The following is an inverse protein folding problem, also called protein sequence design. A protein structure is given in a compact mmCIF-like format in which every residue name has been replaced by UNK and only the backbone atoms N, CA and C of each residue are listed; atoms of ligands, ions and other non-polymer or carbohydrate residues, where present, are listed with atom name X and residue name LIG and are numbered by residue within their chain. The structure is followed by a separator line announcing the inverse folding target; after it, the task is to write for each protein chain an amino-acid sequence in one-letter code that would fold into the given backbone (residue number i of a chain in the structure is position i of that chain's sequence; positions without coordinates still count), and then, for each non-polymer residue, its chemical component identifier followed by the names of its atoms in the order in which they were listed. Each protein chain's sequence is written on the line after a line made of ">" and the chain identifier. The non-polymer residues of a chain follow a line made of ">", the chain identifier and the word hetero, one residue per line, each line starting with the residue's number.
data_IF_535540621739
#
_entry.id   IF_535540621739
#
_cell.length_a   1.000
_cell.length_b   1.000
_cell.length_c   1.000
_cell.angle_alpha   90.00
_cell.angle_beta   90.00
_cell.angle_gamma   90.00
#
_symmetry.space_group_name_H-M   'P 1'
#
loop_
_entity.id
_entity.type
_entity.pdbx_description
1 polymer ?
#
# COMPACT_ATOMS: atom_id res chain seq x y z
N UNK A 1 -14.00 -17.96 -20.22
CA UNK A 1 -12.90 -18.18 -19.44
C UNK A 1 -12.28 -17.79 -18.78
N UNK A 2 -12.53 -18.36 -17.27
CA UNK A 2 -11.89 -18.07 -16.09
C UNK A 2 -10.36 -18.25 -15.95
N UNK A 3 -9.90 -17.12 -16.23
CA UNK A 3 -8.16 -16.97 -16.32
C UNK A 3 -7.60 -17.84 -15.02
N UNK A 4 -7.11 -18.69 -14.64
CA UNK A 4 -6.50 -18.99 -13.73
C UNK A 4 -5.23 -18.12 -13.40
N UNK A 5 -5.80 -17.59 -12.31
CA UNK A 5 -4.26 -16.66 -11.92
C UNK A 5 -3.42 -16.94 -11.09
N UNK A 6 -2.29 -16.90 -11.06
CA UNK A 6 -1.23 -17.94 -10.66
C UNK A 6 -1.03 -17.44 -9.31
N UNK A 7 -1.80 -18.90 -8.74
CA UNK A 7 -1.47 -18.47 -6.83
C UNK A 7 0.09 -18.07 -6.12
N UNK A 8 0.34 -16.84 -6.31
CA UNK A 8 1.51 -16.50 -5.33
C UNK A 8 2.58 -18.13 -4.40
N UNK A 9 3.52 -18.50 -4.60
CA UNK A 9 3.93 -19.48 -3.65
C UNK A 9 3.53 -19.02 -2.45
N UNK A 10 2.67 -20.14 -0.96
CA UNK A 10 2.47 -20.25 0.28
C UNK A 10 3.28 -19.44 1.01
N UNK A 11 4.99 -19.90 0.64
CA UNK A 11 6.16 -19.89 1.51
C UNK A 11 6.23 -18.28 1.50
N UNK A 12 5.69 -17.78 0.36
CA UNK A 12 6.30 -15.97 0.27
C UNK A 12 5.27 -15.48 1.01
N UNK A 13 3.75 -15.78 1.29
CA UNK A 13 2.49 -15.29 1.96
C UNK A 13 2.85 -15.51 3.40
N UNK A 14 3.32 -16.49 3.73
CA UNK A 14 3.38 -16.88 5.45
C UNK A 14 4.79 -16.10 5.72
N UNK A 15 6.04 -15.65 5.11
CA UNK A 15 6.72 -15.39 5.39
C UNK A 15 6.87 -13.62 5.45
N UNK A 16 6.20 -12.91 4.64
CA UNK A 16 5.44 -11.63 4.84
C UNK A 16 4.88 -11.42 5.67
N UNK A 17 3.76 -12.14 6.08
CA UNK A 17 2.74 -12.46 7.29
C UNK A 17 3.81 -12.70 8.71
N UNK A 18 4.53 -13.52 8.83
CA UNK A 18 5.52 -13.47 10.09
C UNK A 18 6.20 -12.09 10.26
N UNK A 19 6.82 -11.86 9.46
CA UNK A 19 7.27 -10.60 9.58
C UNK A 19 7.39 -9.24 9.90
N UNK A 20 5.39 -9.28 9.31
CA UNK A 20 5.37 -8.00 9.63
C UNK A 20 4.20 -8.30 10.86
N UNK A 21 3.64 -9.57 11.15
CA UNK A 21 3.60 -9.65 12.53
C UNK A 21 4.37 -9.70 14.44
N UNK A 22 5.63 -10.09 13.85
CA UNK A 22 6.55 -9.82 14.30
C UNK A 22 7.10 -8.35 14.50
N UNK A 23 7.11 -7.09 13.40
CA UNK A 23 7.23 -5.60 13.37
C UNK A 23 6.44 -4.93 14.71
N UNK A 24 4.92 -5.64 14.04
CA UNK A 24 3.87 -5.23 14.65
C UNK A 24 3.94 -5.00 16.25
N UNK A 25 4.79 -6.57 16.51
CA UNK A 25 4.43 -6.82 18.18
C UNK A 25 6.23 -5.98 18.79
N UNK A 26 7.27 -5.65 17.52
CA UNK A 26 8.33 -4.72 17.98
C UNK A 26 7.61 -3.29 18.22
N UNK A 27 7.76 -2.77 17.34
CA UNK A 27 7.50 -1.26 17.02
C UNK A 27 6.33 -0.99 16.03
N UNK A 28 4.80 -1.34 15.72
CA UNK A 28 4.11 -0.95 14.95
C UNK A 28 4.20 0.36 14.17
N UNK A 29 4.38 1.32 15.29
CA UNK A 29 4.75 2.98 14.33
C UNK A 29 5.78 2.90 13.79
N UNK A 30 7.16 2.42 14.37
CA UNK A 30 8.10 2.84 13.73
C UNK A 30 8.61 1.88 12.53
N UNK A 31 7.99 1.08 11.94
CA UNK A 31 7.78 0.09 10.91
C UNK A 31 7.02 0.69 9.60
N UNK A 32 5.93 1.53 10.15
CA UNK A 32 4.82 2.01 9.47
C UNK A 32 5.33 3.06 8.69
N UNK A 33 6.31 4.42 9.96
CA UNK A 33 6.32 5.41 9.36
C UNK A 33 7.93 5.79 9.95
N UNK A 34 8.41 7.08 10.29
CA UNK A 34 9.54 6.76 10.38
C UNK A 34 10.05 7.08 11.95
N UNK A 35 10.87 6.92 12.20
CA UNK A 35 11.31 6.57 13.89
C UNK A 35 10.96 7.95 14.61
N UNK A 36 11.50 8.82 14.35
CA UNK A 36 10.93 10.47 15.08
C UNK A 36 9.33 10.79 14.78
N UNK A 37 8.72 10.20 14.38
CA UNK A 37 6.86 10.72 14.28
C UNK A 37 6.81 9.61 15.20
N UNK A 38 7.38 8.21 15.16
CA UNK A 38 6.68 7.10 15.57
C UNK A 38 6.35 7.26 17.33
N UNK A 39 7.41 8.16 18.08
CA UNK A 39 7.24 7.79 19.24
C UNK A 39 6.13 8.57 19.79
N UNK A 40 5.55 9.72 18.93
CA UNK A 40 4.33 10.02 19.48
C UNK A 40 2.99 9.96 18.81
N UNK A 41 1.89 9.24 19.50
CA UNK A 41 0.61 8.31 18.69
C UNK A 41 0.08 9.91 18.28
N UNK A 42 0.27 11.03 18.23
CA UNK A 42 -0.76 12.15 17.99
C UNK A 42 -0.15 12.44 16.52
N UNK A 43 1.26 12.46 16.48
CA UNK A 43 2.32 12.80 15.24
C UNK A 43 2.05 11.74 14.31
N UNK A 44 1.82 10.46 15.23
CA UNK A 44 2.17 9.53 13.59
C UNK A 44 0.68 9.44 12.98
N UNK A 45 -0.39 9.72 14.12
CA UNK A 45 -1.77 10.21 12.79
C UNK A 45 -2.11 11.13 12.28
N UNK A 46 -1.46 12.21 13.27
CA UNK A 46 -1.51 13.83 11.78
C UNK A 46 -0.28 13.14 10.29
N UNK A 47 0.63 12.81 10.44
CA UNK A 47 1.65 12.21 9.59
C UNK A 47 0.60 11.30 8.03
N UNK A 48 -0.59 10.58 8.64
CA UNK A 48 -1.72 9.62 8.18
C UNK A 48 -2.48 10.69 7.38
N UNK A 49 -2.95 12.12 8.28
CA UNK A 49 -3.40 12.99 7.60
C UNK A 49 -2.85 13.60 6.74
N UNK A 50 -2.01 13.96 6.41
CA UNK A 50 -0.88 14.83 5.81
C UNK A 50 -0.65 14.22 4.33
N UNK A 51 -0.52 12.33 4.63
CA UNK A 51 -0.52 11.81 3.78
C UNK A 51 -1.90 11.99 2.17
N UNK A 52 -2.65 11.25 3.41
CA UNK A 52 -4.12 11.08 2.77
C UNK A 52 -4.33 12.75 1.91
N UNK A 53 -3.68 13.64 2.32
CA UNK A 53 -4.22 15.39 2.28
C UNK A 53 -3.34 15.12 0.76
N UNK A 54 -1.77 14.78 0.90
CA UNK A 54 -0.82 14.94 -0.32
C UNK A 54 -1.35 13.89 -1.11
N UNK A 55 -1.53 12.79 -1.25
CA UNK A 55 -1.99 11.47 -2.26
C UNK A 55 -3.28 11.57 -2.88
N UNK A 56 -3.93 11.59 -1.95
CA UNK A 56 -5.64 10.73 -1.65
C UNK A 56 -6.68 12.25 -2.14
N UNK A 57 -6.15 13.27 -1.49
CA UNK A 57 -7.15 14.52 -1.87
C UNK A 57 -7.18 14.53 -3.52
N UNK A 58 -6.02 15.37 -3.46
CA UNK A 58 -5.70 15.55 -5.43
C UNK A 58 -6.12 14.84 -6.43
N UNK A 59 -5.93 13.35 -5.85
CA UNK A 59 -6.15 12.22 -6.93
C UNK A 59 -8.18 12.57 -6.91
N UNK A 60 -8.83 12.30 -5.69
CA UNK A 60 -10.08 12.53 -5.80
C UNK A 60 -10.73 13.51 -6.51
N UNK A 61 -10.68 15.06 -6.41
CA UNK A 61 -10.53 15.81 -6.93
C UNK A 61 -10.34 15.85 -8.60
N UNK A 62 -9.53 15.33 -8.83
CA UNK A 62 -9.40 15.21 -10.28
C UNK A 62 -10.22 14.43 -11.35
N UNK A 63 -10.43 13.15 -10.29
CA UNK A 63 -11.35 12.49 -11.12
C UNK A 63 -12.53 12.86 -10.63
N UNK A 64 -12.97 14.01 -10.08
CA UNK A 64 -14.34 14.16 -9.64
C UNK A 64 -15.24 13.47 -8.60
N UNK A 65 -14.14 12.85 -8.10
CA UNK A 65 -15.26 11.53 -7.19
C UNK A 65 -15.10 12.20 -5.69
N UNK A 66 -16.40 12.19 -5.03
CA UNK A 66 -16.74 12.40 -3.93
C UNK A 66 -17.18 11.43 -3.23
N UNK A 67 -16.30 10.89 -1.95
CA UNK A 67 -15.85 10.25 -1.02
C UNK A 67 -17.41 10.16 -0.10
N UNK A 68 -18.41 10.82 -0.06
CA UNK A 68 -19.51 11.02 1.19
C UNK A 68 -20.48 9.63 0.71
N UNK A 69 -20.71 9.02 1.73
CA UNK A 69 -21.37 7.76 1.71
C UNK A 69 -21.03 6.92 0.81
N UNK A 70 -19.96 6.50 0.18
CA UNK A 70 -19.03 5.72 -0.57
C UNK A 70 -18.61 4.76 0.77
N UNK A 71 -17.95 3.76 -0.04
CA UNK A 71 -17.18 2.68 0.56
C UNK A 71 -15.77 3.09 0.21
N UNK A 72 -14.68 3.17 0.59
CA UNK A 72 -13.34 3.33 0.77
C UNK A 72 -12.66 2.01 1.21
N UNK A 73 -11.79 1.46 0.51
CA UNK A 73 -10.86 0.01 0.87
C UNK A 73 -9.14 0.39 0.96
N UNK A 74 -8.55 0.27 2.00
CA UNK A 74 -7.01 0.59 2.05
C UNK A 74 -6.52 -0.94 2.09
N UNK A 75 -5.58 -1.50 0.98
CA UNK A 75 -5.00 -2.62 1.32
C UNK A 75 -3.53 -2.34 1.69
N UNK A 76 -3.53 -3.01 3.26
CA UNK A 76 -1.93 -2.61 3.86
C UNK A 76 -2.28 -1.62 4.32
N UNK A 77 -3.30 -1.51 5.44
CA UNK A 77 -3.64 -0.15 6.38
C UNK A 77 -2.67 -0.25 7.54
N UNK A 78 -1.75 -1.16 8.12
CA UNK A 78 -1.46 -1.61 9.01
C UNK A 78 -1.99 -1.06 10.77
N UNK A 79 -1.82 -0.04 10.98
CA UNK A 79 -2.13 0.17 12.28
C UNK A 79 -3.79 1.28 12.43
N UNK A 80 -3.67 1.37 10.96
CA UNK A 80 -4.84 2.32 10.73
C UNK A 80 -4.87 4.25 10.69
N UNK A 81 -3.21 4.31 10.16
CA UNK A 81 -2.52 5.33 10.29
C UNK A 81 -3.55 6.60 9.04
N UNK A 82 -3.61 5.85 8.05
CA UNK A 82 -4.15 6.77 7.40
C UNK A 82 -6.04 6.64 7.35
N UNK A 83 -6.42 5.18 7.84
CA UNK A 83 -7.71 5.56 8.09
C UNK A 83 -8.48 5.97 8.75
N UNK A 84 -7.54 6.96 10.49
CA UNK A 84 -7.99 7.99 10.87
C UNK A 84 -8.94 8.88 10.17
N UNK A 85 -8.21 9.57 8.35
CA UNK A 85 -8.65 10.50 8.03
C UNK A 85 -9.90 9.88 7.03
N UNK A 86 -9.58 8.90 6.56
CA UNK A 86 -10.62 8.33 5.88
C UNK A 86 -12.16 7.83 6.15
N UNK A 87 -12.23 7.59 7.25
CA UNK A 87 -13.29 7.55 7.97
C UNK A 87 -14.13 8.73 8.20
N UNK A 88 -13.68 10.23 7.60
CA UNK A 88 -14.06 11.52 8.01
C UNK A 88 -15.04 11.92 7.05
N UNK A 89 -14.02 10.96 5.71
CA UNK A 89 -14.49 11.30 3.94
C UNK A 89 -15.69 10.53 3.66
N UNK A 90 -15.64 9.55 3.98
CA UNK A 90 -15.76 8.50 3.49
C UNK A 90 -17.42 7.29 4.42
N UNK A 91 -18.45 7.25 3.83
CA UNK A 91 -19.82 6.95 4.46
C UNK A 91 -18.92 5.32 5.13
N UNK A 92 -18.27 4.51 4.63
CA UNK A 92 -17.65 2.90 5.22
C UNK A 92 -16.27 3.21 5.15
N UNK A 93 -15.16 2.53 6.06
CA UNK A 93 -13.83 2.20 5.75
C UNK A 93 -13.60 0.73 5.69
N UNK A 94 -13.11 0.45 4.89
CA UNK A 94 -12.38 -0.83 4.91
C UNK A 94 -11.24 -1.07 5.24
N UNK A 95 -10.04 -1.57 6.12
CA UNK A 95 -8.66 -1.69 6.36
C UNK A 95 -8.51 -3.04 6.09
N UNK A 96 -7.48 -3.85 5.79
CA UNK A 96 -7.22 -5.11 5.25
C UNK A 96 -5.64 -5.02 5.16
N UNK A 97 -4.94 -5.90 5.81
CA UNK A 97 -3.39 -6.36 5.74
C UNK A 97 -3.36 -7.64 6.24
N UNK A 98 -2.51 -7.67 5.76
CA UNK A 98 -1.59 -9.28 6.23
C UNK A 98 -1.33 -9.61 7.74
N UNK A 99 -0.93 -8.73 8.14
CA UNK A 99 -0.82 -8.61 9.55
C UNK A 99 -2.29 -8.99 10.65
N UNK A 100 -2.61 -10.11 11.32
CA UNK A 100 -3.44 -10.27 11.93
C UNK A 100 -3.27 -9.17 13.45
N UNK A 101 -1.66 -9.02 13.81
CA UNK A 101 -1.07 -8.32 15.23
C UNK A 101 -1.12 -6.79 14.17
N UNK A 102 -0.94 -6.43 13.26
CA UNK A 102 -1.46 -4.83 12.56
C UNK A 102 -3.25 -4.61 12.78
N UNK A 103 -3.79 -5.81 12.15
CA UNK A 103 -5.51 -5.29 12.47
C UNK A 103 -5.80 -5.39 14.00
N UNK A 104 -5.28 -6.22 15.11
CA UNK A 104 -5.97 -6.21 16.36
C UNK A 104 -5.23 -4.76 16.64
N UNK A 105 -4.21 -4.13 16.78
CA UNK A 105 -4.21 -3.15 16.82
C UNK A 105 -5.03 -1.87 16.14
N UNK A 106 -5.26 -2.06 14.86
CA UNK A 106 -6.15 -0.98 14.33
C UNK A 106 -7.34 -1.08 15.33
N UNK A 107 -7.97 -2.27 15.38
CA UNK A 107 -9.58 -2.36 15.31
C UNK A 107 -10.06 -1.80 16.96
N UNK A 108 -8.21 -1.74 17.97
CA UNK A 108 -8.68 -1.19 19.18
C UNK A 108 -8.33 0.74 19.65
N UNK A 109 -8.33 1.27 18.33
CA UNK A 109 -8.46 2.32 17.73
C UNK A 109 -10.33 2.66 17.90
N UNK A 110 -10.85 1.93 17.87
CA UNK A 110 -12.61 1.94 17.83
C UNK A 110 -13.04 2.86 16.27
N UNK A 111 -11.95 3.03 15.41
CA UNK A 111 -12.65 4.46 14.43
C UNK A 111 -14.11 4.28 13.80
N UNK A 112 -14.79 5.24 14.15
CA UNK A 112 -16.28 5.09 13.52
C UNK A 112 -16.20 4.87 11.71
N UNK A 113 -17.11 3.95 12.06
CA UNK A 113 -17.56 3.67 10.05
C UNK A 113 -16.55 2.41 9.76
N UNK A 114 -15.39 1.75 10.74
CA UNK A 114 -14.08 1.65 10.07
C UNK A 114 -14.57 -0.31 10.48
N UNK A 115 -13.93 -1.10 9.41
CA UNK A 115 -14.11 -2.34 10.13
C UNK A 115 -12.41 -2.52 9.16
N UNK A 116 -11.87 -3.57 10.10
CA UNK A 116 -10.56 -3.80 10.03
C UNK A 116 -10.82 -5.70 9.60
N UNK A 117 -9.59 -6.18 8.69
CA UNK A 117 -9.77 -7.19 8.35
C UNK A 117 -8.46 -8.05 8.08
N UNK A 118 -8.20 -9.37 8.51
CA UNK A 118 -6.33 -9.21 8.02
C UNK A 118 -6.90 -10.49 6.98
N UNK A 119 -5.80 -10.38 5.61
CA UNK A 119 -6.26 -10.81 4.21
C UNK A 119 -4.94 -11.82 4.11
N UNK A 120 -4.73 -12.93 3.08
CA UNK A 120 -3.58 -13.86 2.67
C UNK A 120 -2.25 -12.98 2.42
N UNK A 121 -2.49 -11.73 1.90
CA UNK A 121 -1.34 -10.82 1.46
C UNK A 121 -1.28 -11.72 -0.35
N UNK A 122 -2.00 -12.22 -0.67
CA UNK A 122 -2.49 -12.16 -2.65
C UNK A 122 -3.57 -12.08 -2.91
N UNK A 123 -4.84 -11.60 -1.98
CA UNK A 123 -6.10 -11.67 -2.36
C UNK A 123 -6.50 -10.97 -1.06
N UNK A 124 -7.93 -10.44 -1.60
CA UNK A 124 -9.12 -9.70 -1.26
C UNK A 124 -10.35 -10.63 -0.48
N UNK A 125 -9.76 -11.81 -0.17
CA UNK A 125 -11.29 -12.34 0.32
C UNK A 125 -11.85 -11.86 1.63
N UNK A 126 -12.97 -12.17 1.86
CA UNK A 126 -13.99 -11.74 2.34
C UNK A 126 -14.62 -10.21 1.77
N UNK A 127 -14.24 -9.81 1.06
CA UNK A 127 -14.33 -8.03 0.35
C UNK A 127 -15.58 -9.26 -0.67
N UNK A 128 -16.62 -8.26 -0.69
CA UNK A 128 -17.36 -8.67 -2.28
C UNK A 128 -17.29 -8.34 -3.09
N UNK A 129 -17.59 -9.18 -4.46
CA UNK A 129 -17.64 -8.01 -5.37
C UNK A 129 -18.54 -6.81 -6.20
N UNK A 130 -18.02 -6.13 -6.46
CA UNK A 130 -18.67 -4.96 -6.85
C UNK A 130 -18.91 -4.55 -5.08
N UNK A 131 -18.52 -4.48 -4.31
CA UNK A 131 -18.79 -4.09 -2.60
C UNK A 131 -17.81 -2.66 -2.28
N UNK A 132 -17.43 -1.98 -3.06
CA UNK A 132 -16.37 -0.42 -2.91
C UNK A 132 -15.96 0.18 -4.21
N UNK A 133 -16.22 1.51 -3.50
CA UNK A 133 -16.17 2.82 -4.32
C UNK A 133 -15.01 3.23 -4.86
N UNK A 134 -13.59 3.22 -3.38
CA UNK A 134 -12.44 3.88 -4.30
C UNK A 134 -11.45 2.41 -3.35
N UNK A 135 -10.19 2.12 -4.01
CA UNK A 135 -9.28 1.26 -3.48
C UNK A 135 -8.00 2.07 -3.22
N UNK A 136 -7.28 1.92 -2.42
CA UNK A 136 -6.53 2.62 -1.77
C UNK A 136 -4.99 1.53 -1.20
N UNK A 137 -3.96 1.96 -2.03
CA UNK A 137 -2.71 1.68 -1.28
C UNK A 137 -1.65 1.96 -1.61
N UNK A 138 -0.71 2.79 0.02
CA UNK A 138 -0.25 3.44 0.50
C UNK A 138 1.32 2.69 1.05
N UNK A 139 2.62 3.04 0.45
CA UNK A 139 3.81 2.03 0.91
C UNK A 139 3.75 0.62 1.13
N UNK A 140 2.92 -0.13 0.23
CA UNK A 140 3.05 -1.59 0.60
C UNK A 140 3.23 -2.22 -0.42
N UNK A 141 2.85 -2.51 -1.55
CA UNK A 141 3.55 -3.14 -2.51
C UNK A 141 5.15 -3.11 -3.21
N UNK A 142 5.61 -1.95 -2.50
CA UNK A 142 7.30 -1.64 -2.40
C UNK A 142 7.92 -2.91 -1.53
N UNK A 143 6.80 -3.25 -0.89
CA UNK A 143 7.37 -4.63 0.43
C UNK A 143 7.17 -6.44 -0.19
N UNK A 144 5.98 -6.31 -1.32
CA UNK A 144 5.78 -7.21 -2.02
C UNK A 144 7.10 -7.51 -2.47
N UNK A 145 7.65 -8.84 -2.45
CA UNK A 145 8.36 -9.28 -3.53
C UNK A 145 8.21 -10.33 -4.49
N UNK A 146 7.05 -10.69 -5.03
CA UNK A 146 6.26 -11.62 -5.79
C UNK A 146 5.66 -10.28 -6.41
N UNK A 147 6.00 -10.37 -8.12
CA UNK A 147 5.29 -9.54 -9.09
C UNK A 147 3.65 -9.63 -9.19
N UNK A 148 3.49 -11.42 -9.20
CA UNK A 148 2.20 -11.81 -9.84
C UNK A 148 1.01 -11.64 -8.35
N UNK A 149 1.69 -11.59 -7.38
CA UNK A 149 1.34 -11.06 -6.11
C UNK A 149 0.22 -9.58 -6.15
N UNK A 150 1.39 -8.91 -6.38
CA UNK A 150 1.03 -6.91 -7.15
C UNK A 150 -0.32 -7.22 -7.71
N UNK A 151 -0.13 -8.08 -8.75
CA UNK A 151 -1.34 -8.32 -10.13
C UNK A 151 -2.07 -8.87 -9.54
N UNK A 152 -2.14 -9.75 -8.44
CA UNK A 152 -3.42 -10.64 -7.86
C UNK A 152 -4.18 -9.45 -7.87
N UNK A 153 -3.29 -8.62 -6.40
CA UNK A 153 -4.08 -6.94 -5.82
C UNK A 153 -4.97 -6.22 -7.25
N UNK A 154 -4.14 -6.30 -7.98
CA UNK A 154 -4.57 -5.69 -9.37
C UNK A 154 -6.17 -6.33 -9.95
N UNK A 155 -6.13 -7.55 -9.77
CA UNK A 155 -7.42 -8.48 -10.53
C UNK A 155 -8.53 -8.30 -9.04
N UNK A 156 -7.68 -8.76 -7.86
CA UNK A 156 -8.75 -8.64 -6.68
C UNK A 156 -9.45 -6.61 -6.36
N UNK A 157 -8.39 -5.90 -7.21
CA UNK A 157 -9.35 -4.69 -7.02
C UNK A 157 -10.11 -4.50 -8.18
N UNK A 158 -10.09 -5.14 -9.10
CA UNK A 158 -10.76 -5.05 -10.65
C UNK A 158 -12.58 -6.01 -9.87
N UNK A 159 -12.08 -6.75 -9.11
CA UNK A 159 -13.29 -7.45 -8.81
C UNK A 159 -14.16 -6.78 -7.85
N UNK A 160 -13.57 -6.31 -6.72
CA UNK A 160 -14.19 -5.62 -5.69
C UNK A 160 -14.61 -4.17 -5.89
N UNK A 161 -14.43 -3.22 -6.63
CA UNK A 161 -14.58 -2.47 -7.15
C UNK A 161 -16.17 -2.47 -8.03
N UNK A 162 -16.73 -1.50 -8.04
CA UNK A 162 -17.89 -1.26 -8.38
C UNK A 162 -17.95 -0.61 -9.66
N UNK A 163 -18.35 -1.17 -10.54
CA UNK A 163 -18.44 -0.07 -12.31
C UNK A 163 -18.11 1.34 -11.74
N UNK A 164 -17.41 2.22 -12.69
CA UNK A 164 -16.95 3.49 -12.38
C UNK A 164 -16.10 3.86 -10.59
N UNK A 165 -16.05 2.85 -10.13
CA UNK A 165 -15.05 3.01 -8.82
C UNK A 165 -14.10 2.93 -9.38
N UNK A 166 -12.98 3.79 -8.23
CA UNK A 166 -11.65 4.41 -8.71
C UNK A 166 -10.46 3.62 -8.41
N UNK A 167 -9.24 3.73 -7.99
CA UNK A 167 -8.38 3.01 -7.28
C UNK A 167 -7.14 4.00 -7.97
N UNK A 168 -6.08 4.07 -6.52
CA UNK A 168 -4.75 4.75 -6.39
C UNK A 168 -3.48 3.87 -5.55
N UNK A 169 -2.79 3.20 -6.18
CA UNK A 169 -1.68 2.24 -5.95
C UNK A 169 -0.34 3.25 -5.44
N UNK A 170 0.29 2.82 -4.70
CA UNK A 170 1.85 3.23 -4.60
C UNK A 170 2.22 2.51 -5.20
N UNK A 171 3.44 2.03 -5.50
CA UNK A 171 4.62 0.99 -6.24
C UNK A 171 6.11 1.51 -6.25
N UNK A 172 6.80 0.84 -6.18
CA UNK A 172 8.21 0.79 -6.63
C UNK A 172 8.06 1.15 -8.00
N UNK A 173 8.51 2.09 -8.80
CA UNK A 173 8.67 1.98 -10.09
C UNK A 173 10.40 1.79 -10.48
N UNK A 174 10.38 1.04 -11.97
CA UNK A 174 11.82 0.64 -12.16
C UNK A 174 12.47 1.88 -12.25
N UNK A 175 13.44 1.55 -11.21
CA UNK A 175 14.64 2.23 -11.05
C UNK A 175 15.90 2.00 -11.87
N UNK A 176 16.58 2.42 -13.11
CA UNK A 176 17.60 1.43 -13.49
C UNK A 176 19.39 1.78 -12.72
N UNK A 177 19.18 0.77 -12.74
CA UNK A 177 20.82 0.56 -11.88
C UNK A 177 21.98 2.23 -12.42
N UNK A 178 21.78 2.65 -13.58
CA UNK A 178 22.58 3.32 -14.20
C UNK A 178 21.64 4.49 -13.62
N UNK A 179 20.75 5.36 -13.47
CA UNK A 179 20.28 6.50 -12.86
C UNK A 179 20.35 6.17 -11.30
N UNK A 180 20.33 4.92 -10.46
CA UNK A 180 20.79 5.01 -9.15
C UNK A 180 22.54 5.27 -8.78
N UNK A 181 23.01 4.28 -9.56
CA UNK A 181 24.68 4.95 -9.42
C UNK A 181 24.79 6.58 -9.94
N UNK A 182 24.34 6.90 -10.67
CA UNK A 182 24.48 8.17 -11.50
C UNK A 182 24.05 9.42 -10.16
N UNK A 183 22.76 9.21 -9.38
CA UNK A 183 22.46 9.63 -7.77
C UNK A 183 23.18 9.55 -6.55
N UNK A 184 24.01 8.56 -6.43
CA UNK A 184 24.86 8.36 -5.71
C UNK A 184 26.17 8.81 -5.68
N UNK A 185 26.63 8.70 -7.14
CA UNK A 185 27.42 9.86 -7.38
C UNK A 185 27.40 11.26 -7.25
N UNK A 186 26.78 11.90 -7.68
CA UNK A 186 25.94 12.92 -7.48
C UNK A 186 26.19 13.73 -6.41
N UNK A 187 25.74 12.42 -5.18
CA UNK A 187 25.22 13.00 -4.12
C UNK A 187 23.75 13.26 -3.83
N UNK A 188 22.97 12.97 -4.74
CA UNK A 188 21.79 13.56 -4.76
C UNK A 188 20.81 12.66 -3.91
N UNK A 189 21.29 11.49 -3.38
CA UNK A 189 20.55 10.39 -2.68
C UNK A 189 20.31 10.59 -1.39
N UNK A 190 19.21 11.55 -1.20
CA UNK A 190 19.09 11.66 0.37
C UNK A 190 18.13 10.57 0.66
N UNK A 191 17.70 9.61 -0.20
CA UNK A 191 17.01 8.23 0.28
C UNK A 191 18.34 7.22 0.27
N UNK A 192 19.48 6.88 -0.19
CA UNK A 192 20.29 6.58 0.43
C UNK A 192 20.99 6.56 1.52
N UNK A 193 20.66 7.73 2.51
CA UNK A 193 21.15 8.44 3.76
C UNK A 193 20.24 7.35 4.41
N UNK A 194 18.91 8.03 4.51
CA UNK A 194 17.77 7.57 5.29
C UNK A 194 18.04 6.23 5.47
N UNK A 195 18.06 5.43 4.27
CA UNK A 195 18.44 4.06 4.48
C UNK A 195 19.42 3.46 5.45
N UNK A 196 20.44 3.60 5.05
CA UNK A 196 21.78 3.87 5.59
C UNK A 196 21.24 4.29 7.36
N UNK A 197 20.60 5.11 7.85
CA UNK A 197 20.41 5.94 9.15
C UNK A 197 19.99 5.18 9.34
N UNK A 198 18.71 4.34 8.94
CA UNK A 198 17.72 3.88 9.52
C UNK A 198 18.43 2.41 9.74
N UNK A 199 19.20 2.06 9.32
CA UNK A 199 19.95 0.26 9.57
C UNK A 199 20.96 0.55 10.09
N UNK A 200 21.81 1.48 10.71
CA UNK A 200 22.53 1.85 11.80
C UNK A 200 21.95 2.06 13.24
N UNK A 201 20.73 2.36 13.56
CA UNK A 201 19.64 2.56 14.04
C UNK A 201 19.15 2.11 14.78
N UNK A 202 18.78 0.62 13.69
CA UNK A 202 17.88 -0.81 14.47
C UNK A 202 19.00 -1.82 13.46
N UNK A 203 20.60 -2.00 14.09
CA UNK A 203 21.56 -2.79 13.57
C UNK A 203 20.80 -4.24 13.27
N UNK A 204 19.97 -5.36 14.48
CA UNK A 204 19.21 -6.18 15.10
C UNK A 204 18.22 -6.70 13.99
N UNK A 205 17.56 -5.14 13.35
CA UNK A 205 16.74 -5.20 12.10
C UNK A 205 16.61 -5.65 11.15
N UNK A 206 18.06 -4.96 10.82
CA UNK A 206 18.36 -5.37 9.41
C UNK A 206 18.29 -6.74 8.99
N UNK A 207 19.18 -7.88 9.83
CA UNK A 207 19.58 -9.02 9.24
C UNK A 207 18.38 -9.89 8.80
N UNK A 208 17.37 -9.72 10.03
CA UNK A 208 15.53 -10.57 10.09
C UNK A 208 15.11 -10.04 8.97
N UNK A 209 15.11 -9.27 8.67
CA UNK A 209 14.03 -8.84 7.89
C UNK A 209 14.40 -8.47 6.48
N UNK A 210 15.37 -8.82 5.66
CA UNK A 210 16.18 -8.07 4.66
C UNK A 210 15.11 -8.23 3.48
N UNK A 211 14.72 -9.81 3.59
CA UNK A 211 13.96 -10.67 2.98
C UNK A 211 12.36 -10.03 2.24
N UNK A 212 11.62 -9.25 3.06
CA UNK A 212 10.60 -9.05 3.19
C UNK A 212 10.60 -7.38 2.95
N UNK A 213 11.81 -6.86 3.23
CA UNK A 213 12.18 -5.45 3.74
C UNK A 213 11.93 -4.63 2.23
N UNK A 214 12.29 -4.99 0.67
CA UNK A 214 12.68 -4.99 -0.44
C UNK A 214 11.88 -5.74 -1.33
N UNK A 215 10.70 -4.82 -2.05
CA UNK A 215 9.86 -5.61 -2.54
C UNK A 215 10.18 -5.73 -3.80
N UNK A 216 9.23 -6.15 -5.28
CA UNK A 216 9.17 -6.20 -6.45
C UNK A 216 9.01 -4.27 -6.84
N UNK A 217 10.54 -3.84 -8.08
CA UNK A 217 9.81 -2.85 -8.58
C UNK A 217 8.86 -3.44 -9.78
N UNK A 218 8.18 -2.62 -10.46
CA UNK A 218 7.72 -2.58 -11.86
C UNK A 218 7.55 -1.56 -12.61
N UNK A 219 7.27 -2.31 -13.62
CA UNK A 219 7.66 -1.21 -15.04
C UNK A 219 6.68 -0.46 -15.26
N UNK A 220 6.33 0.84 -15.74
CA UNK A 220 5.30 1.76 -15.96
C UNK A 220 4.41 0.87 -16.97
N UNK A 221 4.83 0.74 -18.07
CA UNK A 221 4.03 0.37 -19.11
C UNK A 221 3.30 -1.43 -18.58
N UNK A 222 3.94 -1.68 -18.02
CA UNK A 222 3.82 -3.20 -17.28
C UNK A 222 2.69 -3.14 -16.35
N UNK A 223 3.06 -1.96 -15.16
CA UNK A 223 1.70 -1.74 -14.87
C UNK A 223 0.04 -1.51 -15.16
N UNK A 224 0.69 -0.70 -16.22
CA UNK A 224 -0.91 0.15 -17.01
C UNK A 224 -1.38 -1.21 -17.76
N UNK A 225 -0.55 -1.72 -18.75
CA UNK A 225 -1.04 -2.85 -19.76
C UNK A 225 -1.60 -3.89 -18.49
N UNK A 226 -1.09 -4.45 -17.46
CA UNK A 226 -2.13 -5.69 -16.70
C UNK A 226 -3.60 -4.98 -16.12
N UNK A 227 -3.43 -3.56 -15.53
CA UNK A 227 -4.70 -2.62 -15.24
C UNK A 227 -5.54 -2.80 -16.63
N UNK A 228 -5.41 -2.30 -17.60
CA UNK A 228 -5.96 -2.40 -18.67
C UNK A 228 -6.38 -3.61 -18.88
N UNK A 229 -6.12 -4.77 -19.03
CA UNK A 229 -5.72 -6.16 -19.42
C UNK A 229 -7.49 -6.73 -18.02
N UNK A 230 -7.45 -5.71 -17.20
CA UNK A 230 -8.36 -6.55 -16.39
C UNK A 230 -9.67 -5.61 -15.92
N UNK A 231 -10.06 -4.78 -16.83
CA UNK A 231 -11.02 -3.44 -17.39
C UNK A 231 -10.58 -2.37 -16.43
N UNK A 232 -9.47 -2.54 -15.85
CA UNK A 232 -9.06 -1.04 -14.84
C UNK A 232 -8.33 -0.24 -15.56
N UNK A 233 -9.31 1.18 -16.04
CA UNK A 233 -8.62 2.07 -16.76
C UNK A 233 -7.55 3.07 -16.35
N UNK A 234 -6.35 3.12 -16.92
CA UNK A 234 -5.46 4.07 -15.75
C UNK A 234 -5.18 5.72 -16.46
N UNK A 235 -5.80 6.84 -15.64
CA UNK A 235 -6.36 7.81 -16.00
C UNK A 235 -5.24 8.50 -15.64
N UNK A 236 -4.04 8.34 -14.73
CA UNK A 236 -2.90 8.84 -14.19
C UNK A 236 -1.41 7.91 -13.44
N UNK A 237 -0.46 8.68 -13.90
CA UNK A 237 0.49 7.88 -13.82
C UNK A 237 1.64 9.09 -13.00
N UNK A 238 2.46 9.20 -11.95
CA UNK A 238 3.41 9.71 -11.66
C UNK A 238 4.36 9.32 -10.82
N UNK A 239 5.86 9.88 -11.24
CA UNK A 239 6.68 8.95 -10.44
C UNK A 239 7.35 7.89 -11.40
N UNK A 240 7.04 7.97 -12.21
CA UNK A 240 7.14 6.13 -12.93
C UNK A 240 8.84 5.96 -12.69
N UNK A 241 9.60 6.88 -12.85
CA UNK A 241 10.78 6.40 -11.99
C UNK A 241 11.95 6.30 -11.07
N UNK A 242 10.52 6.82 -10.41
CA UNK A 242 10.97 6.18 -9.16
C UNK A 242 10.54 5.32 -7.85
N UNK A 243 10.62 5.65 -6.68
CA UNK A 243 10.42 4.51 -5.68
C UNK A 243 9.23 5.02 -5.02
N UNK A 244 8.96 5.74 -5.71
CA UNK A 244 7.17 6.84 -5.22
C UNK A 244 6.43 6.45 -6.84
N UNK A 245 6.43 5.47 -7.31
CA UNK A 245 5.63 5.70 -8.83
C UNK A 245 3.78 5.41 -8.35
N UNK A 246 3.21 6.57 -8.86
CA UNK A 246 1.65 5.96 -8.40
C UNK A 246 1.35 6.06 -9.69
N UNK A 247 -0.22 4.80 -9.04
CA UNK A 247 -0.81 4.39 -10.68
C UNK A 247 -2.44 4.74 -9.87
N UNK A 248 -2.99 5.37 -10.73
CA UNK A 248 -4.64 5.84 -10.89
C UNK A 248 -5.25 5.66 -11.91
N UNK A 249 -6.65 5.20 -11.59
CA UNK A 249 -7.84 5.06 -12.04
C UNK A 249 -9.39 4.49 -12.25
N UNK A 250 -9.59 3.87 -12.86
CA UNK A 250 -11.32 3.60 -12.77
C UNK A 250 -11.39 2.49 -13.34
N UNK A 251 -12.60 1.42 -12.81
CA UNK A 251 -13.23 0.38 -13.30
C UNK A 251 -13.93 1.04 -14.06
N UNK A 252 -13.75 0.01 -15.27
CA UNK A 252 -14.71 0.49 -16.76
C UNK A 252 -15.93 -0.30 -16.48
#
# INVERSE_FOLDING_TARGET
>A
MAIEGHKPERKWLDAIRRDWDVRARENARAFINWPDIADEEGAFFASGREDYAMYVTPFLKRTQFDPHGKVGLEIGCGIGRIASRMVEDFGQYIGVDVSPEMIRKASSYELPRATFQAVSGGDLNGISDSGVDFVFSFAVFQHVPDKEAIFNYFAETARVLRPSGIFRFHMKGLWTLALGRMQIEAGLSNSASHVTARATRFPFVRLRYLDTWQGRSIRPAEAKAKCESLGLEVLEMEGEWTTMMWVGGRKK
#
